data_IF_057938070866
#
_entry.id   IF_057938070866
#
_cell.length_a   1.000
_cell.length_b   1.000
_cell.length_c   1.000
_cell.angle_alpha   90.00
_cell.angle_beta   90.00
_cell.angle_gamma   90.00
#
_symmetry.space_group_name_H-M   'P 1'
#
loop_
_entity.id
_entity.type
_entity.pdbx_description
1 polymer ?
#
# COMPACT_ATOMS: atom_id res chain seq x y z
N UNK A 1 -7.67 -3.87 49.70
CA UNK A 1 -7.13 -4.57 49.15
C UNK A 1 -7.87 -5.97 48.85
N UNK A 2 -7.96 -5.45 47.04
CA UNK A 2 -8.52 -6.23 46.31
C UNK A 2 -7.89 -7.11 44.95
N UNK A 3 -7.65 -7.76 44.79
CA UNK A 3 -7.14 -8.38 43.72
C UNK A 3 -7.96 -9.07 42.97
N UNK A 4 -7.43 -9.14 41.65
CA UNK A 4 -8.25 -10.01 40.14
C UNK A 4 -9.41 -9.11 39.87
N UNK A 5 -8.73 -8.01 38.85
CA UNK A 5 -9.40 -7.30 37.17
C UNK A 5 -9.22 -9.09 36.05
N UNK A 6 -10.15 -9.36 36.39
CA UNK A 6 -10.42 -10.45 35.03
C UNK A 6 -10.28 -9.73 33.76
N UNK A 7 -8.95 -10.04 32.97
CA UNK A 7 -8.61 -9.37 31.51
C UNK A 7 -9.72 -10.42 30.53
N UNK A 8 -10.63 -9.92 29.95
CA UNK A 8 -11.59 -10.66 28.82
C UNK A 8 -11.29 -10.54 27.45
N UNK A 9 -10.03 -11.52 27.08
CA UNK A 9 -9.51 -12.05 25.54
C UNK A 9 -11.03 -12.44 24.70
N UNK A 10 -11.54 -11.36 24.11
CA UNK A 10 -12.50 -11.80 23.15
C UNK A 10 -12.13 -12.84 22.21
N UNK A 11 -12.55 -14.27 22.00
CA UNK A 11 -12.59 -15.26 21.39
C UNK A 11 -12.81 -14.96 20.26
N UNK A 12 -11.65 -15.67 19.22
CA UNK A 12 -12.03 -15.93 17.71
C UNK A 12 -12.75 -16.71 17.55
N UNK A 13 -13.87 -16.70 16.99
CA UNK A 13 -15.05 -18.09 16.73
C UNK A 13 -15.01 -18.40 15.37
N UNK A 14 -14.72 -19.71 15.05
CA UNK A 14 -15.20 -20.21 13.79
C UNK A 14 -14.31 -20.73 12.84
N UNK A 15 -13.26 -21.33 13.07
CA UNK A 15 -12.66 -22.12 11.84
C UNK A 15 -13.33 -23.37 11.29
N UNK A 16 -14.23 -23.45 10.26
CA UNK A 16 -14.62 -24.24 9.32
C UNK A 16 -13.64 -25.02 7.97
N UNK A 17 -13.53 -26.10 8.64
CA UNK A 17 -11.83 -26.77 7.65
C UNK A 17 -12.86 -27.32 6.54
N UNK A 18 -14.13 -26.63 5.60
CA UNK A 18 -14.16 -26.99 4.49
C UNK A 18 -13.83 -26.10 3.70
N UNK A 19 -13.07 -26.42 2.88
CA UNK A 19 -12.61 -25.88 1.10
C UNK A 19 -11.65 -24.89 1.74
N UNK A 20 -10.37 -24.99 2.03
CA UNK A 20 -9.16 -24.62 1.86
C UNK A 20 -9.20 -22.55 2.15
N UNK A 21 -10.27 -22.40 2.39
CA UNK A 21 -10.76 -20.52 2.54
C UNK A 21 -10.56 -19.96 3.93
N UNK A 22 -9.29 -19.23 3.65
CA UNK A 22 -9.08 -18.29 5.18
C UNK A 22 -10.30 -17.40 5.42
N UNK A 23 -10.90 -17.31 6.03
CA UNK A 23 -12.25 -16.67 6.32
C UNK A 23 -12.12 -15.88 7.75
N UNK A 24 -10.82 -14.43 7.40
CA UNK A 24 -11.19 -13.86 8.50
C UNK A 24 -12.51 -12.88 8.38
N UNK A 25 -13.44 -13.24 9.30
CA UNK A 25 -14.69 -12.54 9.22
C UNK A 25 -14.60 -11.92 10.23
N UNK A 26 -13.12 -10.35 10.23
CA UNK A 26 -13.15 -9.32 11.14
C UNK A 26 -14.69 -8.55 10.66
N UNK A 27 -15.07 -7.92 12.41
CA UNK A 27 -16.26 -7.11 12.13
C UNK A 27 -15.94 -5.85 11.16
N UNK A 28 -16.96 -5.23 10.17
CA UNK A 28 -16.85 -4.10 9.69
C UNK A 28 -16.34 -2.85 10.84
N UNK A 29 -14.89 -2.50 10.48
CA UNK A 29 -14.63 -1.51 11.30
C UNK A 29 -14.51 -0.11 10.04
N UNK A 30 -15.61 0.80 10.87
CA UNK A 30 -15.74 1.86 10.50
C UNK A 30 -14.64 2.79 10.08
N UNK A 31 -14.35 3.42 8.31
CA UNK A 31 -13.05 3.60 7.58
C UNK A 31 -13.90 4.32 6.54
N UNK A 32 -12.89 5.13 6.01
CA UNK A 32 -12.98 6.04 4.74
C UNK A 32 -12.19 5.40 3.52
N UNK A 33 -12.74 5.11 2.29
CA UNK A 33 -11.89 5.09 1.16
C UNK A 33 -10.85 6.08 1.07
N UNK A 34 -9.51 5.52 0.89
CA UNK A 34 -9.06 6.67 0.50
C UNK A 34 -9.51 7.39 -0.81
N UNK A 35 -10.10 7.21 -1.91
CA UNK A 35 -10.48 7.43 -3.50
C UNK A 35 -11.89 8.72 -2.32
N UNK A 36 -12.49 8.30 -1.49
CA UNK A 36 -13.84 9.06 -1.07
C UNK A 36 -12.80 10.42 -0.34
N UNK A 37 -11.82 9.99 0.38
CA UNK A 37 -11.33 10.77 1.25
C UNK A 37 -9.86 12.21 0.28
N UNK A 38 -9.34 11.37 -0.76
CA UNK A 38 -8.58 12.09 -1.76
C UNK A 38 -9.65 13.47 -2.40
N UNK A 39 -11.11 12.89 -2.68
CA UNK A 39 -12.00 13.78 -3.50
C UNK A 39 -12.63 14.93 -2.56
N UNK A 40 -12.87 14.16 -1.54
CA UNK A 40 -13.25 15.47 -0.35
C UNK A 40 -11.94 16.69 0.05
N UNK A 41 -10.55 16.22 -0.25
CA UNK A 41 -9.69 17.30 0.24
C UNK A 41 -9.45 18.08 -1.53
N UNK A 42 -10.30 17.64 -2.30
CA UNK A 42 -10.38 18.82 -3.66
C UNK A 42 -9.34 18.00 -4.61
N UNK A 43 -9.20 16.43 -4.56
CA UNK A 43 -9.18 15.39 -5.46
C UNK A 43 -7.21 14.91 -5.46
N UNK A 44 -7.06 15.77 -4.55
CA UNK A 44 -5.66 15.23 -3.60
C UNK A 44 -5.22 15.41 -2.69
N UNK A 45 -4.06 14.40 -1.93
CA UNK A 45 -4.40 14.81 -0.27
C UNK A 45 -2.90 15.15 -0.12
N UNK A 46 -2.55 16.34 0.96
CA UNK A 46 -1.41 16.52 1.39
C UNK A 46 -0.31 15.65 1.50
N UNK A 47 0.79 15.98 1.60
CA UNK A 47 2.18 15.59 1.02
C UNK A 47 2.49 14.33 2.76
N UNK A 48 2.20 15.16 3.61
CA UNK A 48 2.36 14.62 5.21
C UNK A 48 1.29 13.66 5.19
N UNK A 49 -0.10 14.02 4.95
CA UNK A 49 -0.68 12.62 4.82
C UNK A 49 -0.48 11.76 3.84
N UNK A 50 0.27 11.85 2.66
CA UNK A 50 0.14 10.80 2.08
C UNK A 50 1.28 9.73 2.74
N UNK A 51 2.31 10.81 3.18
CA UNK A 51 3.57 10.22 4.07
C UNK A 51 3.32 9.56 5.05
N UNK A 52 2.36 9.54 6.01
CA UNK A 52 1.43 8.51 7.04
C UNK A 52 0.87 7.51 6.04
N UNK A 53 -0.12 7.46 5.62
CA UNK A 53 -0.84 6.38 4.90
C UNK A 53 0.72 5.60 4.48
N UNK A 54 1.35 6.28 3.48
CA UNK A 54 2.48 5.19 3.10
C UNK A 54 3.84 4.72 3.93
N UNK A 55 3.86 5.18 5.30
CA UNK A 55 4.49 4.33 6.01
C UNK A 55 3.99 2.98 6.70
N UNK A 56 2.14 3.54 7.32
CA UNK A 56 1.86 2.25 7.45
C UNK A 56 1.58 1.20 6.67
N UNK A 57 1.17 1.52 5.01
CA UNK A 57 1.16 1.04 3.91
C UNK A 57 2.19 -0.31 3.79
N UNK A 58 3.48 0.52 3.85
CA UNK A 58 4.42 -0.03 3.50
C UNK A 58 5.03 -1.19 4.27
N UNK A 59 4.89 -0.71 5.89
CA UNK A 59 5.23 -1.90 7.33
C UNK A 59 4.40 -2.72 6.41
N UNK A 60 3.31 -3.24 6.85
CA UNK A 60 2.11 -3.79 5.87
C UNK A 60 2.09 -4.74 4.81
N UNK A 61 2.48 -4.24 3.53
CA UNK A 61 3.40 -4.80 2.85
C UNK A 61 4.30 -5.92 2.84
N UNK A 62 5.78 -5.14 3.62
CA UNK A 62 6.59 -5.27 3.75
C UNK A 62 6.14 -7.21 4.43
N UNK A 63 5.76 -7.15 5.78
CA UNK A 63 5.38 -8.16 6.74
C UNK A 63 4.37 -9.24 5.73
N UNK A 64 3.71 -8.82 4.67
CA UNK A 64 3.16 -9.80 4.09
C UNK A 64 4.38 -10.42 2.90
N UNK A 65 4.91 -9.75 2.19
CA UNK A 65 5.93 -10.07 1.69
C UNK A 65 7.12 -11.00 2.17
N UNK A 66 7.25 -11.31 3.71
CA UNK A 66 8.35 -11.74 4.65
C UNK A 66 6.86 -13.42 4.83
N UNK A 67 6.17 -13.46 4.67
CA UNK A 67 5.37 -14.09 4.62
C UNK A 67 5.06 -14.93 3.46
N UNK A 68 5.41 -14.97 2.68
CA UNK A 68 5.74 -15.15 1.06
C UNK A 68 3.78 -14.58 0.12
N UNK A 69 3.03 -13.66 0.73
CA UNK A 69 2.03 -13.16 0.26
C UNK A 69 2.58 -12.08 -0.47
N UNK A 70 1.36 -11.79 -1.26
CA UNK A 70 1.69 -10.59 -2.89
C UNK A 70 0.66 -9.80 -2.73
N UNK A 71 0.57 -8.39 -2.45
CA UNK A 71 -0.55 -7.56 -2.91
C UNK A 71 -1.21 -7.71 -3.78
N UNK A 72 -0.65 -7.76 -5.06
CA UNK A 72 -1.23 -7.94 -6.28
C UNK A 72 -2.07 -6.68 -7.00
N UNK A 73 -2.91 -6.26 -6.22
CA UNK A 73 -3.81 -5.06 -6.56
C UNK A 73 -3.66 -4.21 -5.48
N UNK A 74 -3.96 -2.88 -5.63
CA UNK A 74 -3.82 -1.85 -4.22
C UNK A 74 -4.14 -0.59 -5.47
N UNK A 75 -5.31 0.04 -4.98
CA UNK A 75 -5.64 1.56 -5.62
C UNK A 75 -6.43 1.99 -4.41
N UNK A 76 -7.01 3.35 -4.81
CA UNK A 76 -7.54 4.28 -3.51
C UNK A 76 -9.05 3.46 -3.31
N UNK A 77 -9.79 3.06 -4.03
CA UNK A 77 -10.74 2.28 -3.41
C UNK A 77 -11.04 1.03 -3.01
N UNK A 78 -9.90 0.45 -2.46
CA UNK A 78 -9.05 -1.22 -1.92
C UNK A 78 -8.80 -0.59 -0.83
N UNK A 79 -8.62 0.55 -0.24
CA UNK A 79 -7.88 0.74 0.73
C UNK A 79 -9.02 1.65 1.91
N UNK A 80 -9.05 1.70 2.85
CA UNK A 80 -9.65 2.10 3.89
C UNK A 80 -9.54 2.70 4.79
N UNK A 81 -9.05 4.06 4.91
CA UNK A 81 -8.69 5.14 6.31
C UNK A 81 -9.21 4.80 7.41
N UNK A 82 -9.01 4.04 8.51
CA UNK A 82 -9.90 3.63 9.54
C UNK A 82 -9.69 4.88 10.96
N UNK A 83 -10.83 5.10 11.69
CA UNK A 83 -10.81 6.35 12.70
C UNK A 83 -9.53 6.52 13.64
N UNK A 84 -8.86 4.92 13.83
CA UNK A 84 -7.32 5.02 14.27
C UNK A 84 -6.40 5.27 13.70
N UNK A 85 -6.29 5.58 12.63
CA UNK A 85 -5.20 5.86 11.62
C UNK A 85 -4.57 4.83 10.84
N UNK A 86 -4.82 3.75 10.92
CA UNK A 86 -4.72 2.22 10.25
C UNK A 86 -5.73 2.04 8.99
N UNK A 87 -4.83 1.25 8.60
CA UNK A 87 -5.69 0.92 7.01
C UNK A 87 -6.01 -0.59 6.81
N UNK A 88 -7.10 -0.47 6.24
CA UNK A 88 -7.70 -1.64 5.65
C UNK A 88 -7.35 -2.04 4.18
N UNK A 89 -7.25 -3.03 3.87
CA UNK A 89 -7.04 -3.30 2.51
C UNK A 89 -7.80 -4.76 1.85
N UNK A 90 -8.58 -4.00 1.38
CA UNK A 90 -9.85 -5.22 0.54
C UNK A 90 -9.17 -5.74 -0.46
N UNK A 91 -9.59 -6.87 -0.48
CA UNK A 91 -9.40 -7.72 -2.07
C UNK A 91 -7.57 -7.66 -2.25
N UNK A 92 -7.10 -8.08 -1.22
CA UNK A 92 -5.68 -8.79 -1.51
C UNK A 92 -5.84 -10.45 -1.99
N UNK A 93 -5.73 -10.36 -3.46
CA UNK A 93 -5.74 -11.72 -3.96
C UNK A 93 -6.86 -11.41 -5.37
N UNK A 94 -6.46 -10.91 -6.51
CA UNK A 94 -6.47 -10.86 -7.75
C UNK A 94 -5.63 -11.01 -8.19
N UNK A 95 -5.46 -11.47 -9.54
CA UNK A 95 -4.15 -12.05 -10.34
C UNK A 95 -4.19 -10.62 -11.64
N UNK A 96 -2.64 -10.25 -11.89
CA UNK A 96 -2.44 -9.15 -12.53
C UNK A 96 -3.20 -8.85 -14.06
N UNK A 97 -4.35 -9.63 -14.02
CA UNK A 97 -5.25 -8.67 -15.02
C UNK A 97 -5.83 -7.17 -15.15
N UNK A 98 -5.99 -6.61 -13.78
CA UNK A 98 -6.77 -5.14 -13.39
C UNK A 98 -5.93 -3.67 -14.05
N UNK A 99 -4.85 -3.78 -13.89
CA UNK A 99 -3.62 -3.04 -13.97
C UNK A 99 -2.45 -3.65 -15.65
N UNK A 100 -2.70 -2.36 -15.87
CA UNK A 100 -2.01 -3.09 -17.05
C UNK A 100 -0.33 -2.87 -16.58
N UNK A 101 0.07 -4.07 -16.26
CA UNK A 101 0.94 -4.69 -15.88
C UNK A 101 2.17 -4.34 -17.09
N UNK A 102 3.57 -3.29 -17.29
CA UNK A 102 4.04 -3.23 -17.96
C UNK A 102 4.28 -4.29 -19.18
N UNK A 103 4.48 -5.25 -18.92
CA UNK A 103 4.45 -6.77 -19.56
C UNK A 103 2.88 -7.30 -20.74
N UNK A 104 1.95 -6.30 -19.59
CA UNK A 104 0.55 -6.28 -20.64
C UNK A 104 0.12 -5.57 -21.66
N UNK A 105 1.20 -4.46 -21.87
CA UNK A 105 0.84 -3.78 -22.75
C UNK A 105 1.38 -4.03 -24.23
N UNK A 106 2.08 -5.48 -24.21
CA UNK A 106 2.63 -5.84 -25.56
C UNK A 106 1.68 -7.16 -25.96
N UNK A 107 0.54 -6.95 -26.33
CA UNK A 107 -0.34 -7.84 -27.03
C UNK A 107 0.19 -9.21 -26.95
N UNK A 108 -1.24 -9.90 -25.90
CA UNK A 108 -1.49 -10.94 -25.87
C UNK A 108 -0.81 -11.94 -25.58
N UNK A 109 -0.64 -12.29 -24.16
CA UNK A 109 -0.49 -13.47 -23.32
C UNK A 109 0.22 -12.50 -21.91
N UNK A 110 -0.52 -13.20 -21.21
CA UNK A 110 -0.55 -13.25 -19.56
C UNK A 110 0.75 -14.09 -19.78
N UNK A 111 2.25 -13.26 -19.11
CA UNK A 111 3.27 -14.62 -18.94
C UNK A 111 2.77 -15.09 -17.65
N UNK A 112 3.07 -16.27 -17.43
CA UNK A 112 3.14 -16.97 -16.35
C UNK A 112 4.56 -16.48 -15.34
N UNK A 113 4.81 -15.07 -15.45
CA UNK A 113 5.99 -14.48 -14.64
C UNK A 113 5.73 -14.39 -13.52
N UNK A 114 6.08 -15.02 -12.33
CA UNK A 114 6.09 -14.90 -10.81
C UNK A 114 6.01 -13.73 -10.47
N UNK A 115 4.88 -13.56 -9.75
CA UNK A 115 4.78 -11.72 -9.28
C UNK A 115 5.73 -12.01 -8.37
N UNK A 116 6.72 -10.30 -8.09
CA UNK A 116 7.70 -10.14 -7.84
C UNK A 116 7.69 -9.16 -6.50
N UNK A 117 8.18 -9.13 -5.81
CA UNK A 117 7.54 -7.53 -4.59
C UNK A 117 8.08 -6.46 -5.68
N UNK A 118 9.03 -6.22 -7.08
CA UNK A 118 8.56 -5.05 -7.68
C UNK A 118 7.25 -5.04 -8.29
N UNK A 119 6.43 -5.82 -8.49
CA UNK A 119 5.21 -5.37 -8.89
C UNK A 119 4.71 -4.82 -8.05
N UNK A 120 4.67 -5.25 -6.30
CA UNK A 120 3.69 -4.52 -5.26
C UNK A 120 5.10 -2.92 -5.22
N UNK A 121 5.67 -2.85 -5.27
CA UNK A 121 6.59 -1.54 -5.26
C UNK A 121 5.76 -0.68 -6.26
N UNK A 122 5.85 -1.19 -7.30
CA UNK A 122 5.05 -0.41 -8.79
C UNK A 122 3.90 0.09 -8.53
N UNK A 123 2.79 -1.04 -8.25
CA UNK A 123 1.15 -0.78 -7.65
C UNK A 123 1.13 0.24 -6.10
N UNK A 124 2.09 0.05 -5.21
CA UNK A 124 2.27 1.18 -4.40
C UNK A 124 2.25 2.38 -4.75
N UNK A 125 4.05 2.51 -5.68
CA UNK A 125 4.09 3.87 -6.53
C UNK A 125 3.02 4.31 -7.19
N UNK A 126 2.12 3.44 -7.58
CA UNK A 126 0.78 3.86 -8.49
C UNK A 126 -0.28 4.60 -7.70
N UNK A 127 -0.51 3.90 -6.65
CA UNK A 127 -1.42 4.75 -5.64
C UNK A 127 -1.09 6.20 -4.65
N UNK A 128 0.37 6.03 -4.77
CA UNK A 128 1.18 7.25 -4.13
C UNK A 128 1.27 8.28 -5.02
N UNK A 129 1.48 7.99 -6.65
CA UNK A 129 1.28 9.23 -7.45
C UNK A 129 -0.30 9.53 -7.72
N UNK A 130 -1.08 8.80 -7.93
CA UNK A 130 -2.50 9.51 -7.62
C UNK A 130 -3.18 10.21 -6.21
N UNK A 131 -2.71 9.93 -4.95
CA UNK A 131 -2.69 10.34 -4.06
C UNK A 131 -2.04 12.18 -4.17
N UNK A 132 -0.94 12.38 -4.67
CA UNK A 132 -0.36 13.59 -4.50
C UNK A 132 -0.56 14.16 -5.35
N UNK A 133 -1.13 13.38 -7.08
CA UNK A 133 -1.22 14.39 -7.74
C UNK A 133 -2.98 14.35 -8.40
N UNK A 134 -3.68 13.35 -7.75
CA UNK A 134 -4.95 13.78 -8.72
C UNK A 134 -5.17 12.80 -9.66
N UNK A 135 -4.11 12.68 -10.63
CA UNK A 135 -3.91 11.40 -11.36
C UNK A 135 -3.25 11.02 -11.69
N UNK A 136 -3.63 9.81 -12.75
CA UNK A 136 -3.61 8.27 -12.76
C UNK A 136 -1.78 8.58 -13.39
N UNK A 137 -0.68 7.14 -13.19
CA UNK A 137 0.34 7.62 -13.63
C UNK A 137 0.39 7.06 -15.13
N UNK A 138 0.39 7.84 -15.98
CA UNK A 138 0.97 7.37 -17.39
C UNK A 138 1.92 7.03 -17.96
N UNK A 139 2.09 5.84 -18.33
CA UNK A 139 3.93 5.24 -18.44
C UNK A 139 4.30 5.10 -19.87
N UNK A 140 5.56 5.61 -19.92
CA UNK A 140 6.10 5.94 -20.93
C UNK A 140 7.44 4.83 -21.19
N UNK A 141 8.26 4.83 -22.58
CA UNK A 141 9.08 3.81 -22.71
C UNK A 141 10.42 4.38 -21.41
N UNK A 142 10.41 4.86 -20.23
CA UNK A 142 11.58 5.82 -19.69
C UNK A 142 10.83 5.83 -18.42
N UNK A 143 9.92 5.66 -18.08
CA UNK A 143 9.01 6.47 -16.80
C UNK A 143 7.79 6.82 -16.99
N UNK A 144 6.67 7.04 -15.66
CA UNK A 144 5.83 8.14 -16.07
C UNK A 144 6.00 9.57 -17.05
N UNK A 145 5.20 9.18 -18.00
CA UNK A 145 4.83 10.44 -18.74
C UNK A 145 4.07 11.40 -17.93
N UNK A 146 4.34 12.82 -17.43
CA UNK A 146 3.81 13.47 -16.38
C UNK A 146 4.47 13.31 -14.87
N UNK A 147 5.84 12.79 -14.67
CA UNK A 147 6.57 13.32 -13.41
C UNK A 147 6.45 14.47 -13.38
N UNK A 148 6.46 15.60 -14.26
CA UNK A 148 6.47 16.94 -13.80
C UNK A 148 4.92 17.27 -13.14
N UNK A 149 3.93 16.51 -13.17
CA UNK A 149 2.97 16.37 -11.76
C UNK A 149 3.40 16.70 -10.53
N UNK A 150 4.46 15.66 -10.50
CA UNK A 150 4.79 15.76 -8.74
C UNK A 150 6.29 16.36 -8.77
N UNK A 151 6.95 16.63 -9.71
CA UNK A 151 7.72 18.26 -9.62
C UNK A 151 7.02 19.23 -10.17
N UNK A 152 5.72 19.25 -10.59
CA UNK A 152 5.30 21.13 -9.96
C UNK A 152 4.20 21.28 -8.79
N UNK A 153 4.04 20.07 -8.16
CA UNK A 153 3.21 20.16 -6.85
C UNK A 153 4.42 20.66 -6.13
N UNK A 154 3.63 21.10 -4.60
CA UNK A 154 4.61 21.06 -3.55
C UNK A 154 5.35 20.04 -3.17
N UNK A 155 5.00 18.55 -3.81
CA UNK A 155 6.18 17.87 -3.75
C UNK A 155 7.55 17.68 -3.52
N UNK A 156 8.03 17.48 -2.04
CA UNK A 156 9.50 17.31 -1.60
C UNK A 156 10.40 16.41 -3.11
N UNK A 157 11.27 16.94 -3.43
CA UNK A 157 11.81 16.22 -4.47
C UNK A 157 12.40 14.84 -4.39
N UNK A 158 12.56 14.75 -3.07
CA UNK A 158 12.89 13.40 -2.18
C UNK A 158 11.89 12.68 -2.58
N UNK A 159 9.89 12.66 -2.33
CA UNK A 159 8.94 12.04 -2.28
C UNK A 159 8.83 11.79 -4.05
N UNK A 160 9.11 12.80 -4.71
CA UNK A 160 8.63 12.83 -6.09
C UNK A 160 9.82 11.28 -6.79
N UNK A 161 10.96 11.76 -6.45
CA UNK A 161 12.25 10.96 -6.92
C UNK A 161 11.74 9.53 -6.61
N UNK A 162 11.81 9.19 -5.42
CA UNK A 162 11.14 7.82 -4.72
C UNK A 162 9.88 7.19 -5.55
N UNK A 163 8.42 8.08 -5.72
CA UNK A 163 7.69 7.30 -6.32
C UNK A 163 7.50 7.29 -7.91
N UNK A 164 8.86 8.05 -8.49
CA UNK A 164 9.11 7.97 -10.03
C UNK A 164 9.76 6.96 -10.60
N UNK A 165 10.53 6.22 -8.90
CA UNK A 165 11.20 5.27 -9.47
C UNK A 165 10.57 3.92 -9.37
N UNK A 166 9.66 3.93 -8.30
CA UNK A 166 8.79 3.13 -7.91
C UNK A 166 7.74 2.47 -9.45
N UNK A 167 7.58 3.88 -10.43
CA UNK A 167 6.99 3.71 -11.23
C UNK A 167 7.26 3.18 -12.76
N UNK A 168 9.13 3.03 -12.75
CA UNK A 168 9.61 3.04 -13.71
C UNK A 168 8.81 1.51 -14.63
N UNK A 169 9.22 1.68 -15.71
CA UNK A 169 8.28 0.46 -16.34
C UNK A 169 9.12 -1.10 -16.03
N UNK A 170 10.81 -0.80 -16.03
CA UNK A 170 11.70 -2.02 -16.22
C UNK A 170 11.77 -1.95 -14.84
N UNK A 171 11.55 -3.62 -14.12
CA UNK A 171 11.69 -3.62 -13.18
C UNK A 171 12.66 -3.74 -12.21
N UNK A 172 13.84 -4.18 -13.15
CA UNK A 172 15.01 -4.05 -12.29
C UNK A 172 15.72 -2.10 -11.83
N UNK A 173 15.01 -1.51 -12.27
CA UNK A 173 15.38 0.01 -12.24
C UNK A 173 14.38 0.40 -10.99
N UNK A 174 13.25 -0.24 -10.43
CA UNK A 174 12.17 0.07 -9.16
C UNK A 174 13.55 -0.25 -8.47
N UNK A 175 12.53 -0.02 -6.84
CA UNK A 175 13.12 -0.55 -5.56
C UNK A 175 13.31 -2.20 -5.38
N UNK A 176 14.27 -2.44 -4.77
CA UNK A 176 14.18 -3.82 -4.68
C UNK A 176 13.21 -5.04 -4.10
N UNK A 177 12.98 -3.92 -3.24
CA UNK A 177 11.52 -4.20 -2.66
C UNK A 177 10.95 -2.91 -1.86
N UNK A 178 10.01 -3.30 -0.93
CA UNK A 178 8.99 -2.16 -0.33
C UNK A 178 9.64 -1.10 1.06
N UNK A 179 11.09 -2.32 1.33
CA UNK A 179 11.45 -1.55 2.57
C UNK A 179 12.37 -1.01 1.89
N UNK A 180 13.33 -1.18 0.98
CA UNK A 180 14.14 -0.11 0.19
C UNK A 180 13.16 1.00 -0.69
N UNK A 181 11.86 1.54 -0.88
CA UNK A 181 11.06 2.21 -1.20
C UNK A 181 10.61 2.81 -0.07
N UNK A 182 10.58 2.28 1.37
CA UNK A 182 10.41 2.75 2.32
C UNK A 182 11.18 4.00 3.19
N UNK A 183 12.59 3.26 3.10
CA UNK A 183 14.02 4.14 3.28
C UNK A 183 13.95 5.21 2.35
N UNK A 184 13.79 5.14 1.00
CA UNK A 184 13.44 6.26 0.29
C UNK A 184 12.73 7.41 0.42
N UNK A 185 11.53 7.00 1.13
CA UNK A 185 10.68 7.86 1.53
C UNK A 185 11.21 8.97 2.67
N UNK A 186 11.26 7.91 3.75
CA UNK A 186 11.71 8.50 5.17
C UNK A 186 13.12 8.84 5.19
N UNK A 187 14.09 8.76 4.46
CA UNK A 187 15.50 8.81 4.95
C UNK A 187 15.91 10.51 5.44
N UNK A 188 16.51 11.10 6.53
CA UNK A 188 16.53 12.80 6.63
C UNK A 188 17.48 12.49 5.22
N UNK A 189 17.34 13.74 4.85
CA UNK A 189 18.20 14.48 4.44
C UNK A 189 19.36 15.19 5.08
N UNK A 190 20.67 14.24 5.30
CA UNK A 190 21.72 14.11 6.17
C UNK A 190 21.23 13.35 7.26
N UNK A 191 21.52 12.45 7.90
CA UNK A 191 20.62 11.38 9.53
C UNK A 191 20.58 12.36 10.63
N UNK A 192 19.75 12.05 11.46
CA UNK A 192 18.71 11.70 11.83
C UNK A 192 18.00 11.77 13.14
N UNK A 193 17.01 11.25 14.00
CA UNK A 193 16.48 10.33 14.59
C UNK A 193 15.60 9.46 14.69
N UNK A 194 15.95 8.13 14.26
CA UNK A 194 15.02 6.92 14.23
C UNK A 194 13.85 7.22 15.41
N UNK A 195 12.17 7.08 15.39
CA UNK A 195 11.57 7.40 16.76
C UNK A 195 11.89 6.16 17.30
N UNK A 196 11.47 7.03 18.62
CA UNK A 196 11.61 5.98 20.04
C UNK A 196 10.32 4.86 19.50
N UNK A 197 10.97 3.82 19.97
CA UNK A 197 10.01 2.91 19.68
C UNK A 197 8.48 2.60 20.61
N UNK A 198 8.35 3.71 21.13
CA UNK A 198 7.00 4.21 21.93
C UNK A 198 6.33 4.61 20.82
N UNK A 199 6.78 4.99 20.17
CA UNK A 199 6.23 5.53 18.45
C UNK A 199 5.90 4.63 17.22
N UNK A 200 6.45 3.85 17.55
CA UNK A 200 6.29 2.68 16.28
C UNK A 200 4.91 2.31 16.29
N UNK A 201 3.69 2.11 15.46
CA UNK A 201 2.63 1.81 15.15
C UNK A 201 2.53 0.31 15.85
N UNK A 202 1.72 0.20 16.98
CA UNK A 202 1.39 -0.38 17.53
C UNK A 202 1.09 -2.14 16.32
N UNK A 203 1.14 -2.90 16.63
CA UNK A 203 1.57 -4.55 16.03
C UNK A 203 -0.49 -4.70 15.36
N UNK A 204 -0.32 -3.90 14.12
CA UNK A 204 -1.86 -4.24 14.09
C UNK A 204 -2.00 -4.98 13.00
N UNK A 205 -3.23 -6.03 13.28
CA UNK A 205 -3.19 -6.95 12.17
C UNK A 205 -4.04 -6.17 10.88
N UNK A 206 -3.16 -6.73 9.87
CA UNK A 206 -4.06 -6.45 8.61
C UNK A 206 -5.08 -7.71 8.21
N UNK A 207 -6.49 -6.99 8.40
CA UNK A 207 -7.13 -7.84 7.90
C UNK A 207 -7.67 -7.88 6.22
N UNK A 208 -7.05 -8.85 5.99
CA UNK A 208 -7.19 -9.03 4.18
C UNK A 208 -8.51 -9.66 4.07
N UNK A 209 -9.16 -8.58 3.88
CA UNK A 209 -11.16 -9.32 3.90
C UNK A 209 -11.13 -9.37 1.87
N UNK A 210 -11.29 -10.81 2.02
CA UNK A 210 -11.65 -10.91 0.81
C UNK A 210 -13.25 -10.46 0.29
N UNK A 211 -13.70 -10.05 -0.13
CA UNK A 211 -15.15 -10.07 -1.24
C UNK A 211 -15.11 -10.91 -1.98
N UNK A 212 -16.54 -11.38 -1.09
CA UNK A 212 -17.25 -12.44 -2.22
C UNK A 212 -18.19 -11.98 -3.12
N UNK A 213 -17.65 -12.15 -4.92
CA UNK A 213 -18.57 -11.69 -5.61
C UNK A 213 -19.63 -12.41 -5.65
#
# INVERSE_FOLDING_TARGET
MNPHAEVEMGAAHNVSEESGVYRAVAAPRAGESLEHRRLAAGGRLPVDEVLRIADVLLFHVERAHAAGVRLGHVNTESVDLLDDGGLSVAGAGYSHADLPAPHSLRGGRVSDEVAREQDDVFVVGALLYVLLTGEEPRLGPHGPVGARALFSSPVPSKVSRAVARALHPRRSVRWRDVADLREALFATEGALPTLPESQRAPEWPIVLVRRVS
#
